data_IF_496674935518
#
_entry.id   IF_496674935518
#
_cell.length_a   1.000
_cell.length_b   1.000
_cell.length_c   1.000
_cell.angle_alpha   90.00
_cell.angle_beta   90.00
_cell.angle_gamma   90.00
#
_symmetry.space_group_name_H-M   'P 1'
#
loop_
_entity.id
_entity.type
_entity.pdbx_description
1 polymer ?
#
# COMPACT_ATOMS: atom_id res chain seq x y z
N UNK A 1 8.96 -85.24 19.58
CA UNK A 1 9.03 -84.35 20.18
C UNK A 1 9.15 -83.18 19.77
N UNK A 2 8.48 -82.16 20.51
CA UNK A 2 7.79 -80.83 19.62
C UNK A 2 9.49 -79.92 19.81
N UNK A 3 10.12 -79.50 19.38
CA UNK A 3 11.32 -78.82 19.67
C UNK A 3 10.10 -76.82 19.31
N UNK A 4 9.61 -76.33 19.85
CA UNK A 4 8.92 -75.35 19.75
C UNK A 4 10.14 -74.41 20.89
N UNK A 5 11.09 -74.04 20.32
CA UNK A 5 11.98 -73.03 21.25
C UNK A 5 11.19 -71.71 20.71
N UNK A 6 10.24 -71.07 21.39
CA UNK A 6 10.02 -69.49 21.46
C UNK A 6 11.63 -68.90 21.39
N UNK A 7 11.58 -68.37 20.38
CA UNK A 7 13.43 -67.67 20.48
C UNK A 7 13.02 -66.36 20.93
N UNK A 8 14.12 -65.89 22.12
CA UNK A 8 13.31 -64.61 23.31
C UNK A 8 13.45 -63.21 22.29
N UNK A 9 12.68 -62.12 22.28
CA UNK A 9 12.74 -61.06 21.71
C UNK A 9 14.27 -60.34 21.32
N UNK A 10 15.02 -60.35 22.70
CA UNK A 10 16.56 -59.90 22.78
C UNK A 10 17.32 -60.84 21.45
N UNK A 11 17.23 -62.10 21.59
CA UNK A 11 17.86 -63.48 20.58
C UNK A 11 17.62 -62.75 19.04
N UNK A 12 16.37 -62.46 19.14
CA UNK A 12 16.04 -61.88 17.32
C UNK A 12 16.51 -60.55 16.71
N UNK A 13 16.44 -59.52 17.94
CA UNK A 13 17.11 -58.29 17.71
C UNK A 13 18.53 -58.42 17.87
N UNK A 14 19.42 -59.06 18.33
CA UNK A 14 21.10 -59.55 18.60
C UNK A 14 21.61 -60.11 17.15
N UNK A 15 20.22 -60.98 17.22
CA UNK A 15 21.07 -62.16 14.93
C UNK A 15 20.43 -60.90 14.12
N UNK A 16 19.88 -59.97 14.06
CA UNK A 16 19.00 -58.84 13.20
C UNK A 16 20.56 -57.56 13.43
N UNK A 17 21.04 -57.38 14.13
CA UNK A 17 22.15 -56.40 14.37
C UNK A 17 22.97 -56.95 14.14
N UNK A 18 23.09 -58.04 14.10
CA UNK A 18 24.82 -58.96 14.14
C UNK A 18 24.76 -58.98 12.21
N UNK A 19 23.58 -59.09 11.97
CA UNK A 19 23.08 -59.67 10.15
C UNK A 19 23.01 -57.98 9.78
N UNK A 20 23.16 -57.10 10.30
CA UNK A 20 23.37 -56.17 9.75
C UNK A 20 24.72 -55.32 9.77
N UNK A 21 25.12 -55.40 11.02
CA UNK A 21 26.86 -55.25 10.88
C UNK A 21 27.73 -56.01 9.83
N UNK A 22 27.75 -57.27 9.51
CA UNK A 22 28.11 -58.15 8.48
C UNK A 22 27.84 -57.39 6.89
N UNK A 23 26.88 -57.05 6.56
CA UNK A 23 26.46 -55.96 5.77
C UNK A 23 26.64 -54.22 5.58
N UNK A 24 27.20 -54.10 7.09
CA UNK A 24 27.52 -52.70 7.11
C UNK A 24 27.34 -51.32 5.87
N UNK A 25 28.15 -51.89 5.05
CA UNK A 25 28.12 -50.69 3.93
C UNK A 25 26.73 -50.94 2.93
N UNK A 26 25.78 -52.14 2.80
CA UNK A 26 24.45 -52.03 2.23
C UNK A 26 23.65 -51.10 3.03
N UNK A 27 23.43 -51.37 4.30
CA UNK A 27 22.85 -50.93 5.59
C UNK A 27 23.06 -49.25 5.20
N UNK A 28 24.54 -48.94 5.62
CA UNK A 28 24.48 -47.18 5.67
C UNK A 28 24.02 -46.61 4.28
N UNK A 29 24.28 -47.48 3.09
CA UNK A 29 23.68 -46.91 2.00
C UNK A 29 22.12 -46.52 1.81
N UNK A 30 21.38 -47.49 2.54
CA UNK A 30 20.20 -47.98 2.31
C UNK A 30 19.67 -46.70 3.20
N UNK A 31 19.97 -46.55 4.29
CA UNK A 31 19.82 -45.59 5.19
C UNK A 31 20.07 -44.01 5.15
N UNK A 32 21.36 -44.16 4.22
CA UNK A 32 21.48 -43.02 3.36
C UNK A 32 20.78 -42.48 2.27
N UNK A 33 20.50 -42.86 1.92
CA UNK A 33 19.31 -42.56 1.02
C UNK A 33 17.97 -42.84 1.37
N UNK A 34 17.31 -43.12 2.18
CA UNK A 34 16.29 -43.30 2.82
C UNK A 34 16.44 -41.40 3.51
N UNK A 35 17.43 -40.89 4.26
CA UNK A 35 17.54 -39.65 5.34
C UNK A 35 17.75 -38.90 3.90
N UNK A 36 18.35 -38.74 3.05
CA UNK A 36 18.66 -37.68 1.87
C UNK A 36 16.77 -37.96 1.55
N UNK A 37 16.44 -38.23 1.03
CA UNK A 37 14.96 -38.57 0.63
C UNK A 37 13.87 -37.60 1.68
N UNK A 38 13.94 -38.26 2.90
CA UNK A 38 13.07 -38.19 3.59
C UNK A 38 13.05 -36.61 4.09
N UNK A 39 14.75 -35.96 3.87
CA UNK A 39 15.06 -34.66 4.46
C UNK A 39 14.44 -33.91 2.75
N UNK A 40 14.66 -33.65 2.18
CA UNK A 40 14.81 -33.28 0.85
C UNK A 40 13.30 -33.13 0.75
N UNK A 41 12.44 -34.31 1.03
CA UNK A 41 10.77 -33.44 1.04
C UNK A 41 10.25 -32.55 2.09
N UNK A 42 11.13 -33.10 3.79
CA UNK A 42 10.64 -32.01 4.62
C UNK A 42 11.21 -30.45 4.36
N UNK A 43 12.72 -30.39 3.70
CA UNK A 43 13.04 -29.22 3.53
C UNK A 43 11.83 -28.55 2.28
N UNK A 44 11.57 -29.23 1.39
CA UNK A 44 11.12 -28.71 0.47
C UNK A 44 9.25 -27.86 1.10
N UNK A 45 8.59 -28.58 1.61
CA UNK A 45 7.48 -28.14 2.53
C UNK A 45 8.14 -27.50 3.46
N UNK A 46 8.75 -27.48 4.36
CA UNK A 46 9.46 -26.19 5.33
C UNK A 46 9.66 -24.97 4.49
N UNK A 47 10.38 -24.89 3.12
CA UNK A 47 10.60 -23.91 2.56
C UNK A 47 9.24 -23.29 2.12
N UNK A 48 8.33 -24.33 1.62
CA UNK A 48 6.58 -23.68 1.22
C UNK A 48 6.05 -22.98 1.91
N UNK A 49 6.05 -23.95 3.01
CA UNK A 49 5.05 -22.78 4.02
C UNK A 49 6.11 -21.68 4.56
N UNK A 50 7.24 -21.53 4.70
CA UNK A 50 8.06 -20.68 5.25
C UNK A 50 7.83 -19.23 4.38
N UNK A 51 8.32 -19.60 2.94
CA UNK A 51 8.05 -18.59 1.93
C UNK A 51 6.32 -18.01 1.97
N UNK A 52 5.39 -19.09 2.02
CA UNK A 52 4.32 -18.44 1.99
C UNK A 52 3.78 -17.57 3.48
N UNK A 53 4.38 -18.11 4.30
CA UNK A 53 4.50 -17.05 5.65
C UNK A 53 4.88 -15.54 5.44
N UNK A 54 5.80 -15.74 4.78
CA UNK A 54 6.91 -14.53 4.11
C UNK A 54 6.12 -13.26 3.21
N UNK A 55 5.11 -14.51 2.19
CA UNK A 55 4.36 -13.46 1.15
C UNK A 55 3.69 -12.76 2.26
N UNK A 56 2.50 -13.76 2.66
CA UNK A 56 1.67 -13.28 3.74
C UNK A 56 1.82 -11.71 4.42
N UNK A 57 2.87 -11.83 5.01
CA UNK A 57 3.57 -11.00 6.38
C UNK A 57 4.13 -9.40 5.25
N UNK A 58 4.59 -9.93 4.26
CA UNK A 58 4.85 -8.75 3.38
C UNK A 58 4.21 -7.96 3.20
N UNK A 59 2.99 -8.83 2.66
CA UNK A 59 1.62 -7.42 1.82
C UNK A 59 1.23 -7.56 3.41
N UNK A 60 0.75 -8.02 4.50
CA UNK A 60 0.07 -7.33 5.49
C UNK A 60 0.69 -6.41 5.91
N UNK A 61 1.97 -6.27 6.02
CA UNK A 61 2.66 -4.94 6.52
C UNK A 61 2.42 -3.57 5.44
N UNK A 62 2.04 -4.08 4.08
CA UNK A 62 2.12 -2.68 2.87
C UNK A 62 0.57 -2.72 3.35
N UNK A 63 -0.01 -2.89 3.80
CA UNK A 63 -1.79 -2.50 4.12
C UNK A 63 -2.45 -3.69 5.05
N UNK A 64 -4.13 -3.28 4.73
CA UNK A 64 -4.93 -3.89 5.19
C UNK A 64 -5.64 -4.90 4.31
N UNK A 65 -5.45 -6.29 4.51
CA UNK A 65 -6.20 -7.31 3.65
C UNK A 65 -7.58 -7.50 3.92
N UNK A 66 -8.20 -6.57 4.14
CA UNK A 66 -9.54 -6.83 4.38
C UNK A 66 -10.22 -4.97 3.87
N UNK A 67 -9.05 -3.82 2.70
CA UNK A 67 -9.64 -2.70 2.07
C UNK A 67 -8.89 -3.54 0.65
N UNK A 68 -10.24 -3.18 -0.11
CA UNK A 68 -10.48 -2.79 -1.60
C UNK A 68 -10.44 -1.66 -1.95
N UNK A 69 -9.59 -1.13 -2.94
CA UNK A 69 -9.49 0.07 -3.51
C UNK A 69 -10.64 -0.40 -4.97
N UNK A 70 -11.61 0.54 -5.36
CA UNK A 70 -12.61 0.55 -6.03
C UNK A 70 -11.58 1.61 -7.34
N UNK A 71 -12.01 1.53 -8.15
CA UNK A 71 -11.43 2.63 -9.73
C UNK A 71 -12.53 2.54 -10.74
N UNK A 72 -12.58 3.94 -11.04
CA UNK A 72 -13.54 3.98 -12.40
C UNK A 72 -12.86 3.48 -13.26
N UNK A 73 -12.26 2.84 -13.66
CA UNK A 73 -11.57 1.98 -14.64
C UNK A 73 -11.68 0.43 -14.75
N UNK A 74 -12.14 -0.54 -15.54
CA UNK A 74 -12.43 -1.61 -15.29
C UNK A 74 -11.96 -2.27 -16.15
N UNK A 75 -11.18 -3.38 -16.49
CA UNK A 75 -10.34 -4.35 -17.44
C UNK A 75 -11.08 -5.48 -18.05
N UNK A 76 -12.01 -5.98 -18.79
CA UNK A 76 -12.65 -6.96 -18.95
C UNK A 76 -12.10 -7.53 -20.05
N UNK A 77 -11.49 -8.80 -19.99
CA UNK A 77 -10.66 -9.71 -20.95
C UNK A 77 -11.48 -10.14 -22.02
N UNK A 78 -10.93 -10.06 -23.05
CA UNK A 78 -12.06 -10.64 -24.26
C UNK A 78 -12.18 -12.82 -23.94
N UNK A 79 -12.93 -12.86 -24.71
CA UNK A 79 -13.70 -14.02 -24.18
C UNK A 79 -12.58 -15.01 -25.42
N UNK A 80 -11.99 -14.64 -26.16
CA UNK A 80 -10.38 -15.25 -26.53
C UNK A 80 -9.67 -15.34 -26.22
N UNK A 81 -9.02 -14.34 -25.19
CA UNK A 81 -7.91 -14.92 -24.83
C UNK A 81 -6.59 -13.65 -25.35
N UNK A 82 -7.23 -13.27 -26.20
CA UNK A 82 -6.47 -11.96 -27.19
C UNK A 82 -6.34 -10.89 -26.79
N UNK A 83 -6.76 -10.27 -25.58
CA UNK A 83 -6.97 -8.71 -25.87
C UNK A 83 -8.08 -8.47 -24.79
N UNK A 84 -8.58 -7.37 -24.37
CA UNK A 84 -10.01 -7.29 -23.41
C UNK A 84 -10.41 -5.32 -23.78
N UNK A 85 -11.46 -5.06 -23.25
CA UNK A 85 -12.00 -3.51 -23.00
C UNK A 85 -11.83 -3.27 -22.03
N UNK A 86 -11.33 -2.00 -22.19
CA UNK A 86 -11.53 -0.98 -20.57
C UNK A 86 -12.95 -0.66 -20.62
N UNK A 87 -13.88 -0.69 -19.72
CA UNK A 87 -14.89 -0.03 -19.46
C UNK A 87 -14.46 1.50 -18.29
N UNK A 88 -14.96 2.37 -18.41
CA UNK A 88 -14.96 3.54 -17.55
C UNK A 88 -16.40 3.79 -16.81
N UNK A 89 -16.51 3.79 -15.88
CA UNK A 89 -17.75 4.47 -14.73
C UNK A 89 -17.22 5.71 -13.81
N UNK A 90 -17.95 6.37 -13.62
CA UNK A 90 -17.78 7.54 -13.22
C UNK A 90 -18.33 7.32 -11.33
N UNK A 91 -17.20 7.45 -10.51
CA UNK A 91 -16.93 7.19 -9.29
C UNK A 91 -17.19 8.36 -8.53
N UNK A 92 -19.55 8.81 -8.21
CA UNK A 92 -19.41 9.84 -7.77
C UNK A 92 -19.91 9.33 -6.64
N UNK A 93 -20.34 10.65 -5.81
CA UNK A 93 -21.09 10.36 -4.24
C UNK A 93 -22.38 9.54 -4.24
N UNK A 94 -23.13 9.05 -5.58
CA UNK A 94 -24.33 7.82 -5.57
C UNK A 94 -23.20 6.58 -5.18
N UNK A 95 -22.13 6.66 -5.99
CA UNK A 95 -21.85 5.22 -5.86
C UNK A 95 -21.04 4.99 -4.58
N UNK A 96 -20.17 5.98 -3.79
CA UNK A 96 -20.20 5.71 -2.58
C UNK A 96 -20.95 4.90 -2.02
N UNK A 97 -22.50 6.06 -1.44
CA UNK A 97 -23.59 5.84 -0.69
C UNK A 97 -23.96 4.31 -0.80
N UNK A 98 -23.98 4.32 -2.62
CA UNK A 98 -24.17 2.76 -2.83
C UNK A 98 -23.41 1.79 -1.94
N UNK A 99 -21.82 1.90 -2.35
CA UNK A 99 -21.04 0.99 -1.29
C UNK A 99 -21.30 0.62 -0.23
N UNK A 100 -22.04 1.84 0.79
CA UNK A 100 -21.87 1.95 2.14
C UNK A 100 -23.22 1.01 2.64
N UNK A 101 -24.34 0.31 1.49
CA UNK A 101 -25.03 -0.53 1.93
C UNK A 101 -24.78 -1.92 1.09
N UNK A 102 -23.78 -2.35 0.82
CA UNK A 102 -23.38 -3.65 0.12
C UNK A 102 -23.06 -4.69 1.86
N UNK A 103 -23.51 -5.87 1.94
CA UNK A 103 -23.24 -6.00 3.14
C UNK A 103 -21.53 -7.10 3.50
N UNK A 104 -21.56 -6.69 4.46
CA UNK A 104 -19.69 -6.95 4.64
C UNK A 104 -18.84 -5.24 4.55
N UNK A 105 -19.69 -4.78 4.15
CA UNK A 105 -18.73 -3.35 4.25
C UNK A 105 -18.84 -2.63 5.52
N UNK A 106 -17.93 -1.93 6.40
CA UNK A 106 -17.94 -0.87 7.24
C UNK A 106 -17.25 0.18 7.47
N UNK A 107 -16.49 0.50 6.39
CA UNK A 107 -16.51 1.66 5.88
C UNK A 107 -16.23 2.09 4.44
N UNK A 108 -16.38 3.61 4.21
CA UNK A 108 -15.76 3.77 2.58
C UNK A 108 -15.52 4.96 2.70
N UNK A 109 -14.35 5.46 1.90
CA UNK A 109 -13.42 6.47 1.76
C UNK A 109 -12.87 6.69 0.41
N UNK A 110 -13.79 8.16 -0.26
CA UNK A 110 -13.21 8.56 -1.46
C UNK A 110 -12.17 9.37 -1.13
N UNK A 111 -11.22 8.53 -2.22
CA UNK A 111 -9.95 9.95 -2.40
C UNK A 111 -9.83 10.52 -3.80
N UNK A 112 -8.77 11.87 -3.90
CA UNK A 112 -8.47 12.00 -4.60
C UNK A 112 -6.82 12.85 -4.40
N UNK A 113 -5.89 12.49 -5.24
CA UNK A 113 -4.72 12.35 -5.50
C UNK A 113 -4.15 13.89 -6.21
N UNK A 114 -3.72 14.49 -5.83
CA UNK A 114 -3.30 15.53 -7.01
C UNK A 114 -1.73 15.64 -6.30
N UNK A 115 -0.76 16.66 -6.88
CA UNK A 115 1.03 16.29 -6.66
C UNK A 115 0.82 18.41 -6.71
N UNK A 116 1.41 19.02 -5.54
CA UNK A 116 1.60 20.32 -5.20
C UNK A 116 3.06 20.31 -5.37
N UNK A 117 3.81 21.39 -4.61
CA UNK A 117 4.77 21.99 -4.19
C UNK A 117 4.77 22.29 -3.14
N UNK A 118 5.52 22.45 -2.29
CA UNK A 118 5.46 23.13 -0.93
C UNK A 118 6.66 24.16 -0.11
N UNK A 119 6.67 25.05 0.10
CA UNK A 119 7.58 25.89 0.38
C UNK A 119 7.58 25.87 1.80
N UNK A 120 8.95 26.24 2.20
CA UNK A 120 9.21 26.63 3.83
C UNK A 120 10.40 28.01 3.64
N UNK A 121 10.27 29.33 3.54
CA UNK A 121 11.39 29.64 3.48
C UNK A 121 11.92 29.96 2.04
N UNK A 122 12.99 29.64 1.69
CA UNK A 122 13.89 29.09 0.45
C UNK A 122 14.00 28.18 0.02
N UNK A 123 13.32 26.61 1.19
CA UNK A 123 12.91 25.16 0.99
C UNK A 123 11.77 24.96 0.03
N UNK A 124 12.25 23.97 -0.44
CA UNK A 124 10.65 23.87 -1.39
C UNK A 124 10.85 21.70 -1.27
N UNK A 125 9.79 21.47 -1.80
CA UNK A 125 9.61 20.05 -1.82
C UNK A 125 8.59 19.96 -2.50
N UNK A 126 8.27 18.72 -3.52
CA UNK A 126 6.73 18.63 -4.53
C UNK A 126 6.94 17.12 -3.14
N UNK A 127 4.89 17.19 -3.48
CA UNK A 127 4.73 16.02 -2.49
C UNK A 127 3.59 15.82 -3.50
N UNK A 128 3.02 13.84 -3.21
CA UNK A 128 1.67 14.22 -2.94
C UNK A 128 0.75 14.15 -2.03
N UNK A 129 -0.34 15.44 -2.61
CA UNK A 129 -1.67 14.97 -1.82
C UNK A 129 -2.70 14.46 -1.87
N UNK A 130 -2.77 13.49 -0.98
CA UNK A 130 -4.12 12.70 -0.99
C UNK A 130 -5.26 13.32 0.22
N UNK A 131 -6.20 13.65 -0.67
CA UNK A 131 -7.80 14.25 0.04
C UNK A 131 -8.29 13.21 0.43
N UNK A 132 -8.37 13.03 2.40
CA UNK A 132 -9.39 12.12 2.85
C UNK A 132 -10.08 12.18 3.58
N UNK A 133 -11.25 11.34 3.86
CA UNK A 133 -12.47 11.85 5.00
C UNK A 133 -12.08 11.65 6.62
N UNK A 134 -11.36 12.03 7.31
CA UNK A 134 -10.87 12.34 8.71
C UNK A 134 -11.74 11.23 9.52
N UNK A 135 -13.20 11.22 9.84
CA UNK A 135 -14.13 10.76 10.15
C UNK A 135 -13.93 9.32 9.93
N UNK A 136 -13.39 8.49 8.94
CA UNK A 136 -13.19 7.04 8.22
C UNK A 136 -11.81 7.01 7.84
N UNK A 137 -10.92 7.99 8.28
CA UNK A 137 -9.50 7.43 8.23
C UNK A 137 -8.37 6.91 8.78
N UNK A 138 -8.68 6.33 10.05
CA UNK A 138 -8.07 5.65 10.88
C UNK A 138 -8.45 4.19 10.74
N UNK A 139 -10.12 4.11 10.31
CA UNK A 139 -10.40 2.64 9.98
C UNK A 139 -9.51 2.00 8.72
N UNK A 140 -9.09 3.09 7.72
CA UNK A 140 -8.76 2.39 6.97
C UNK A 140 -6.68 2.30 7.20
N UNK A 141 -6.56 2.23 8.40
CA UNK A 141 -5.21 2.02 9.19
C UNK A 141 -3.94 2.87 8.27
N UNK A 142 -5.02 4.46 8.56
CA UNK A 142 -4.10 5.74 8.43
C UNK A 142 -3.83 6.41 9.57
N UNK A 143 -2.31 5.47 10.28
CA UNK A 143 -1.95 6.06 11.59
C UNK A 143 -1.35 7.73 11.41
N UNK A 144 -1.31 8.01 12.68
CA UNK A 144 -0.51 9.29 12.87
C UNK A 144 0.74 8.92 13.90
N UNK A 145 1.92 9.25 13.45
CA UNK A 145 2.39 9.35 14.53
C UNK A 145 2.57 10.37 15.47
N UNK A 146 1.87 11.82 15.30
CA UNK A 146 1.95 12.63 16.07
C UNK A 146 0.63 13.70 15.64
N UNK A 147 0.02 14.85 16.14
CA UNK A 147 -0.92 15.92 15.59
C UNK A 147 -2.26 14.60 15.62
N UNK A 148 -3.24 15.09 14.39
CA UNK A 148 -4.50 15.27 14.32
C UNK A 148 -4.87 15.14 13.18
N UNK A 149 -5.79 14.54 12.47
CA UNK A 149 -6.26 14.25 11.16
C UNK A 149 -6.72 15.97 11.16
N UNK A 150 -5.94 16.48 9.78
CA UNK A 150 -6.68 17.80 8.89
C UNK A 150 -8.33 17.78 8.91
N UNK A 151 -8.76 18.94 9.01
CA UNK A 151 -9.87 19.66 9.09
C UNK A 151 -10.00 20.76 7.87
N UNK A 152 -11.19 21.06 7.35
CA UNK A 152 -11.67 21.53 6.70
C UNK A 152 -12.58 22.80 7.60
N UNK A 153 -12.03 23.94 7.14
CA UNK A 153 -12.90 25.14 8.16
C UNK A 153 -13.33 26.05 7.26
N UNK A 154 -14.19 26.14 6.85
CA UNK A 154 -15.23 27.01 5.88
C UNK A 154 -14.83 29.06 6.19
N UNK A 155 -14.51 29.08 5.05
CA UNK A 155 -13.87 30.85 5.21
C UNK A 155 -12.45 30.78 5.69
N UNK A 156 -11.82 30.06 6.00
CA UNK A 156 -10.44 30.07 6.42
C UNK A 156 -9.43 30.35 5.11
N UNK A 157 -8.19 31.47 5.66
CA UNK A 157 -7.40 31.65 4.56
C UNK A 157 -6.00 30.21 4.58
N UNK A 158 -6.37 29.48 5.87
CA UNK A 158 -5.31 28.92 6.17
C UNK A 158 -5.72 27.42 5.99
N UNK A 159 -5.17 26.42 5.21
CA UNK A 159 -5.55 24.91 5.18
C UNK A 159 -4.55 23.99 6.14
N UNK A 160 -5.38 23.11 6.99
CA UNK A 160 -4.97 22.24 7.12
C UNK A 160 -4.35 20.68 6.94
N UNK A 161 -3.03 20.44 7.15
CA UNK A 161 -2.22 19.01 6.02
C UNK A 161 -1.63 18.28 7.36
N UNK A 162 -1.52 16.99 7.34
CA UNK A 162 -1.05 16.27 7.76
C UNK A 162 0.93 15.77 6.74
N UNK A 163 1.53 16.03 7.77
CA UNK A 163 3.22 16.12 6.76
C UNK A 163 3.43 14.20 6.90
N UNK A 164 3.97 14.09 5.53
CA UNK A 164 4.72 13.13 5.80
C UNK A 164 6.00 13.24 6.13
N UNK A 165 6.99 12.13 7.20
CA UNK A 165 8.13 12.10 7.15
C UNK A 165 9.63 12.70 5.96
N UNK A 166 9.37 11.52 5.03
CA UNK A 166 9.57 11.53 3.89
C UNK A 166 9.93 12.97 3.46
N UNK A 167 8.59 13.04 2.90
CA UNK A 167 8.33 14.59 2.30
C UNK A 167 9.30 15.60 3.05
N UNK A 168 9.47 15.62 4.78
CA UNK A 168 10.20 16.98 5.33
C UNK A 168 11.35 16.49 5.04
N UNK A 169 11.95 15.04 5.07
CA UNK A 169 13.25 15.17 4.22
C UNK A 169 13.81 15.33 2.54
N UNK A 170 12.67 15.61 1.96
CA UNK A 170 13.04 15.88 0.79
C UNK A 170 12.99 17.47 0.30
N UNK A 171 13.27 17.93 1.66
CA UNK A 171 12.95 19.58 1.10
C UNK A 171 14.53 19.67 0.84
N UNK A 172 14.59 20.75 -0.40
CA UNK A 172 15.92 21.29 -0.96
C UNK A 172 15.69 22.98 -1.41
N UNK A 173 17.06 23.37 -1.18
CA UNK A 173 17.30 24.74 -1.96
C UNK A 173 17.08 24.80 -3.21
N UNK A 174 16.13 25.10 -4.41
CA UNK A 174 16.05 24.93 -5.66
C UNK A 174 17.28 25.75 -6.70
N UNK A 175 18.02 26.97 -5.75
CA UNK A 175 19.16 27.54 -6.20
C UNK A 175 20.41 26.86 -6.34
N UNK A 176 20.80 26.18 -5.46
CA UNK A 176 21.79 25.12 -4.96
C UNK A 176 21.82 23.99 -5.03
N UNK A 177 20.86 23.06 -4.88
CA UNK A 177 20.58 21.31 -5.24
C UNK A 177 20.51 21.13 -3.71
N UNK A 178 20.83 22.04 -2.97
CA UNK A 178 21.43 21.45 -1.86
C UNK A 178 19.71 20.81 -0.41
N UNK A 179 20.08 19.90 0.20
CA UNK A 179 18.98 19.48 1.18
C UNK A 179 18.87 20.00 2.30
N UNK A 180 17.72 20.32 2.70
CA UNK A 180 17.21 20.86 3.88
C UNK A 180 17.86 20.16 5.24
N UNK A 181 19.29 19.87 5.32
CA UNK A 181 19.82 19.01 6.66
C UNK A 181 20.58 19.64 7.15
N UNK A 182 20.39 19.46 8.59
CA UNK A 182 21.71 19.38 9.51
C UNK A 182 22.51 18.41 9.49
N UNK A 183 23.76 18.92 10.18
CA UNK A 183 25.00 18.54 10.33
C UNK A 183 24.89 16.65 10.71
N UNK A 184 23.71 16.82 11.41
CA UNK A 184 23.46 15.07 12.13
C UNK A 184 22.66 14.52 11.05
N UNK A 185 22.45 15.17 10.07
CA UNK A 185 21.38 14.67 9.02
C UNK A 185 19.72 14.49 9.39
N UNK A 186 19.99 15.20 10.23
CA UNK A 186 18.42 15.34 10.57
C UNK A 186 17.92 16.92 9.57
N UNK A 187 16.38 16.45 9.61
CA UNK A 187 15.75 17.62 8.29
C UNK A 187 15.99 19.06 9.56
N UNK A 188 15.92 19.81 8.60
CA UNK A 188 16.17 21.56 9.16
C UNK A 188 14.38 22.07 8.74
N UNK A 189 13.20 21.45 8.62
CA UNK A 189 12.00 21.25 8.10
C UNK A 189 11.66 20.37 9.28
N UNK A 190 10.26 21.32 9.99
CA UNK A 190 9.68 20.28 10.94
C UNK A 190 8.83 20.83 11.15
N UNK A 191 7.92 20.30 12.34
CA UNK A 191 6.02 20.56 11.98
C UNK A 191 5.59 21.95 12.30
N UNK A 192 6.78 23.02 13.03
CA UNK A 192 6.63 24.36 13.17
C UNK A 192 6.58 25.17 12.29
N UNK A 193 7.47 24.51 11.41
CA UNK A 193 7.73 25.51 9.86
C UNK A 193 7.19 26.06 9.20
N UNK A 194 6.61 27.13 8.98
CA UNK A 194 5.79 28.02 8.11
C UNK A 194 5.85 27.33 6.64
N UNK A 195 4.61 26.68 6.12
CA UNK A 195 4.67 26.04 4.98
C UNK A 195 3.33 27.06 3.84
N UNK A 196 3.97 27.12 2.79
CA UNK A 196 2.87 27.30 1.49
C UNK A 196 3.08 25.84 0.33
N UNK A 197 1.70 26.19 0.29
CA UNK A 197 1.20 24.76 -0.92
C UNK A 197 0.88 26.47 -2.33
N UNK A 198 1.53 25.40 -3.76
CA UNK A 198 1.15 26.33 -4.77
C UNK A 198 1.17 24.60 -5.85
N UNK A 199 0.20 24.80 -6.70
CA UNK A 199 0.13 23.67 -7.15
C UNK A 199 0.41 24.39 -9.18
N UNK A 200 1.15 25.87 -9.25
CA UNK A 200 1.79 26.36 -10.14
C UNK A 200 3.56 26.25 -9.78
N UNK A 201 4.40 25.02 -10.49
CA UNK A 201 5.61 24.82 -10.34
C UNK A 201 6.23 25.74 -10.32
N UNK A 202 5.90 27.49 -11.60
CA UNK A 202 6.62 28.63 -12.09
C UNK A 202 6.55 29.14 -11.05
N UNK A 203 5.96 28.98 -9.36
CA UNK A 203 6.15 29.96 -8.29
C UNK A 203 7.19 29.47 -7.73
N UNK A 204 7.90 28.42 -7.74
CA UNK A 204 8.91 27.95 -7.35
C UNK A 204 10.44 27.75 -7.49
N UNK A 205 10.11 28.26 -9.22
CA UNK A 205 11.54 28.07 -10.26
C UNK A 205 11.75 29.31 -11.02
N UNK A 206 11.11 30.40 -10.15
CA UNK A 206 11.07 31.70 -11.28
C UNK A 206 12.71 32.74 -10.76
N UNK A 207 13.36 31.94 -9.86
CA UNK A 207 14.62 32.81 -10.01
C UNK A 207 15.62 31.61 -10.18
N UNK A 208 15.19 30.51 -11.13
CA UNK A 208 16.22 29.67 -11.51
C UNK A 208 16.64 30.29 -13.13
N UNK A 209 16.80 31.38 -13.43
CA UNK A 209 16.87 32.55 -14.66
C UNK A 209 15.65 32.15 -15.77
N UNK A 210 14.48 31.42 -15.36
CA UNK A 210 13.51 31.64 -16.27
C UNK A 210 12.42 32.76 -16.11
N UNK A 211 12.85 33.73 -16.73
CA UNK A 211 11.62 35.22 -16.59
C UNK A 211 10.45 34.62 -17.48
N UNK A 212 9.57 35.18 -16.60
CA UNK A 212 8.26 35.13 -17.40
C UNK A 212 8.08 35.56 -18.62
N UNK A 213 7.93 35.32 -19.59
CA UNK A 213 7.97 36.04 -21.07
C UNK A 213 6.94 36.98 -21.38
N UNK A 214 7.04 38.10 -21.69
CA UNK A 214 5.81 38.49 -22.21
C UNK A 214 4.64 37.84 -22.72
N UNK A 215 3.92 37.65 -22.30
CA UNK A 215 2.19 37.33 -22.64
C UNK A 215 2.14 35.61 -21.93
N UNK A 216 3.15 35.32 -21.12
CA UNK A 216 2.61 33.96 -19.75
C UNK A 216 1.52 34.72 -18.95
N UNK A 217 0.54 33.73 -18.51
CA UNK A 217 -0.50 33.50 -17.80
C UNK A 217 0.10 34.22 -16.07
N UNK A 218 -0.60 35.05 -15.65
CA UNK A 218 -0.24 35.33 -14.08
C UNK A 218 0.16 34.12 -13.32
N UNK A 219 0.96 34.22 -12.70
CA UNK A 219 1.50 32.86 -11.67
C UNK A 219 0.54 32.30 -10.43
N UNK A 220 0.27 31.35 -10.73
CA UNK A 220 -1.02 30.51 -9.82
C UNK A 220 -0.63 31.24 -8.37
N UNK A 221 -1.91 31.07 -7.09
CA UNK A 221 -1.71 31.25 -6.08
C UNK A 221 -1.02 30.35 -5.14
N UNK A 222 -0.40 30.92 -4.20
CA UNK A 222 0.10 30.29 -3.22
C UNK A 222 -0.84 30.28 -1.79
N UNK A 223 -0.85 28.93 -1.12
CA UNK A 223 -1.45 28.82 -0.24
C UNK A 223 -0.76 28.82 1.01
N UNK A 224 -1.80 29.35 2.09
CA UNK A 224 -1.00 28.81 3.78
C UNK A 224 -1.27 27.54 4.17
N UNK A 225 -0.37 26.93 4.58
CA UNK A 225 -0.94 25.24 5.43
C UNK A 225 -0.73 25.54 6.87
N UNK A 226 -1.61 24.78 7.88
CA UNK A 226 -0.67 24.45 9.24
C UNK A 226 -0.47 23.09 9.57
N UNK A 227 0.63 22.72 9.60
CA UNK A 227 1.41 21.17 9.58
C UNK A 227 0.29 21.01 10.93
N UNK A 228 -0.52 19.78 11.10
CA UNK A 228 -1.43 19.67 12.42
C UNK A 228 -0.99 18.06 12.96
N UNK A 229 -0.38 17.27 11.92
CA UNK A 229 0.10 15.59 12.68
C UNK A 229 0.93 15.41 11.38
N UNK A 230 1.66 14.22 11.63
CA UNK A 230 2.61 13.67 10.90
C UNK A 230 2.03 12.46 10.81
N UNK A 231 2.25 11.68 9.36
CA UNK A 231 2.03 10.03 9.37
C UNK A 231 3.27 9.38 9.64
N UNK A 232 2.50 8.30 10.59
CA UNK A 232 2.92 7.34 11.30
C UNK A 232 4.35 6.72 10.00
N UNK A 233 5.68 6.47 10.38
CA UNK A 233 6.66 5.77 9.28
C UNK A 233 6.12 4.34 9.08
N UNK A 234 5.58 4.08 10.25
CA UNK A 234 4.80 2.46 9.67
C UNK A 234 3.59 2.01 8.81
N UNK A 235 3.29 3.09 8.40
CA UNK A 235 1.83 3.17 7.56
C UNK A 235 2.87 3.27 6.50
N UNK A 236 3.21 2.34 5.33
CA UNK A 236 4.14 2.20 4.33
C UNK A 236 3.14 2.21 3.06
N UNK A 237 1.84 2.25 2.65
CA UNK A 237 0.70 2.63 1.98
C UNK A 237 0.48 3.96 2.10
N UNK A 238 0.96 5.00 2.85
CA UNK A 238 0.02 6.25 3.24
C UNK A 238 1.31 7.36 3.79
N UNK A 239 2.33 6.62 4.10
CA UNK A 239 3.91 7.35 3.86
C UNK A 239 4.40 8.31 3.25
N UNK A 240 4.15 8.47 2.02
CA UNK A 240 4.44 9.07 0.95
C UNK A 240 3.71 10.16 0.92
N UNK A 241 2.67 10.20 1.20
CA UNK A 241 1.14 11.30 0.93
C UNK A 241 1.74 12.20 2.06
N UNK A 242 0.78 13.47 1.88
CA UNK A 242 0.77 14.42 2.75
C UNK A 242 -0.71 14.43 2.66
N UNK A 243 -1.30 14.00 3.88
CA UNK A 243 -3.19 14.24 3.88
C UNK A 243 -3.47 15.58 4.03
N UNK A 244 -4.70 15.76 3.47
CA UNK A 244 -5.80 16.77 3.56
C UNK A 244 -7.21 16.66 3.12
N UNK A 245 -7.89 17.44 4.21
CA UNK A 245 -9.18 16.73 4.07
C UNK A 245 -9.76 17.09 2.52
N UNK A 246 -10.69 16.04 2.57
CA UNK A 246 -11.10 16.21 0.97
C UNK A 246 -11.96 17.21 0.38
N UNK A 247 -12.72 17.65 1.48
CA UNK A 247 -13.38 19.01 1.11
C UNK A 247 -12.52 20.78 0.77
N UNK A 248 -11.64 20.42 1.31
CA UNK A 248 -10.77 21.14 1.73
C UNK A 248 -9.77 20.88 -0.19
N UNK A 249 -9.39 20.04 -0.12
CA UNK A 249 -8.57 19.56 -1.77
C UNK A 249 -9.64 20.03 -2.46
N UNK A 250 -11.23 19.61 -2.67
CA UNK A 250 -11.82 19.90 -3.66
C UNK A 250 -12.11 21.69 -3.94
N UNK A 251 -12.12 22.13 -2.74
CA UNK A 251 -12.32 23.68 -2.88
C UNK A 251 -10.54 24.05 -3.53
N UNK A 252 -9.71 23.64 -3.28
CA UNK A 252 -8.42 24.34 -4.09
C UNK A 252 -8.74 23.78 -5.08
N UNK A 253 -9.47 22.58 -5.81
CA UNK A 253 -9.10 22.64 -7.01
C UNK A 253 -9.52 23.16 -8.11
N UNK A 254 -10.95 23.68 -7.27
CA UNK A 254 -11.92 25.04 -8.24
C UNK A 254 -11.52 25.86 -8.31
N UNK A 255 -10.56 26.33 -6.72
CA UNK A 255 -9.33 27.40 -7.26
C UNK A 255 -8.57 27.60 -8.49
N UNK A 256 -7.99 26.78 -8.56
CA UNK A 256 -6.84 26.20 -9.63
C UNK A 256 -7.18 25.32 -10.68
N UNK A 257 -7.65 25.57 -11.98
CA UNK A 257 -8.42 25.11 -12.74
C UNK A 257 -7.60 23.97 -13.48
N UNK A 258 -6.24 24.34 -13.64
CA UNK A 258 -4.65 23.79 -14.39
C UNK A 258 -4.48 22.62 -13.58
N UNK A 259 -4.96 22.17 -12.37
CA UNK A 259 -5.13 20.82 -11.74
C UNK A 259 -5.54 19.87 -12.63
N UNK A 260 -6.51 20.18 -13.39
CA UNK A 260 -7.41 19.50 -14.49
C UNK A 260 -7.91 18.45 -13.25
N UNK A 261 -8.50 18.77 -12.26
CA UNK A 261 -9.34 17.71 -11.14
C UNK A 261 -10.67 18.04 -11.47
N UNK A 262 -11.10 17.11 -11.95
CA UNK A 262 -12.84 16.47 -11.85
C UNK A 262 -13.41 16.93 -10.45
N UNK A 263 -13.89 17.35 -9.87
CA UNK A 263 -14.22 17.40 -8.18
C UNK A 263 -15.42 16.92 -8.12
N UNK A 264 -16.09 16.40 -8.70
CA UNK A 264 -17.65 15.78 -8.92
C UNK A 264 -17.17 14.55 -9.05
N UNK A 265 -16.10 13.94 -9.46
CA UNK A 265 -15.84 12.55 -9.32
C UNK A 265 -14.93 11.72 -8.67
N UNK A 266 -14.63 11.15 -8.10
CA UNK A 266 -13.31 10.59 -7.28
C UNK A 266 -12.25 9.46 -8.13
N UNK A 267 -11.15 9.53 -8.10
CA UNK A 267 -10.14 9.14 -8.73
C UNK A 267 -10.45 7.61 -8.63
N UNK A 268 -10.32 7.52 -7.21
CA UNK A 268 -10.47 5.98 -6.44
C UNK A 268 -11.18 6.28 -5.02
N UNK A 269 -11.70 4.89 -4.97
CA UNK A 269 -12.82 4.93 -3.47
C UNK A 269 -12.05 3.53 -2.85
N UNK A 270 -11.98 3.52 -1.81
CA UNK A 270 -11.33 2.66 -0.47
C UNK A 270 -12.33 2.17 -0.02
N UNK A 271 -12.86 1.15 -0.29
CA UNK A 271 -14.28 0.16 1.26
C UNK A 271 -13.78 -1.15 1.85
N UNK A 272 -13.62 -0.64 2.87
CA UNK A 272 -13.26 -1.48 4.46
C UNK A 272 -14.56 -2.72 4.24
N UNK A 273 -13.71 -4.17 4.48
CA UNK A 273 -14.51 -4.96 4.75
C UNK A 273 -14.33 -5.35 6.27
N UNK A 274 -14.94 -6.41 6.79
CA UNK A 274 -15.20 -6.72 8.22
C UNK A 274 -14.14 -7.95 8.44
N UNK A 275 -14.13 -8.37 7.50
CA UNK A 275 -13.31 -9.78 7.31
C UNK A 275 -12.98 -9.78 6.27
N UNK A 276 -11.65 -10.73 6.38
CA UNK A 276 -11.18 -11.09 4.65
C UNK A 276 -11.77 -12.21 4.15
N UNK A 277 -12.80 -12.70 4.51
CA UNK A 277 -14.23 -13.54 3.91
C UNK A 277 -14.87 -12.74 3.10
N UNK A 278 -15.10 -11.57 3.86
CA UNK A 278 -16.39 -10.74 3.29
C UNK A 278 -15.77 -9.99 1.81
N UNK A 279 -14.14 -9.94 1.62
CA UNK A 279 -13.56 -9.12 0.41
C UNK A 279 -14.22 -9.73 -0.49
N UNK A 280 -14.37 -11.16 -0.94
CA UNK A 280 -14.45 -11.94 -2.29
C UNK A 280 -16.11 -11.38 -2.76
N UNK A 281 -17.04 -11.63 -1.68
CA UNK A 281 -18.42 -11.05 -1.75
C UNK A 281 -18.62 -9.24 -2.31
N UNK A 282 -18.19 -8.86 -1.53
CA UNK A 282 -17.63 -7.31 -1.76
C UNK A 282 -17.60 -6.83 -3.12
N UNK A 283 -16.32 -7.74 -3.55
CA UNK A 283 -15.51 -7.39 -4.58
C UNK A 283 -16.68 -7.61 -6.14
N UNK A 284 -17.11 -8.78 -6.01
CA UNK A 284 -17.95 -9.68 -6.60
C UNK A 284 -19.26 -8.58 -7.42
N UNK A 285 -19.69 -8.05 -6.13
CA UNK A 285 -21.27 -6.83 -5.85
C UNK A 285 -20.46 -5.41 -6.56
N UNK A 286 -19.68 -4.81 -6.40
CA UNK A 286 -18.86 -3.77 -7.04
C UNK A 286 -18.45 -4.23 -8.42
N UNK A 287 -18.20 -4.74 -8.44
CA UNK A 287 -17.93 -5.65 -9.99
C UNK A 287 -18.73 -6.06 -11.29
N UNK A 288 -19.83 -6.21 -10.54
CA UNK A 288 -21.21 -6.09 -11.51
C UNK A 288 -21.84 -5.06 -11.47
N UNK A 289 -21.46 -4.06 -10.55
CA UNK A 289 -21.80 -2.91 -10.38
C UNK A 289 -21.03 -1.89 -11.46
N UNK A 290 -20.02 -2.98 -12.55
CA UNK A 290 -19.06 -2.15 -13.29
C UNK A 290 -17.89 -1.61 -13.28
N UNK A 291 -17.45 -1.43 -11.89
CA UNK A 291 -16.46 -0.77 -10.89
C UNK A 291 -15.19 -1.45 -11.15
N UNK A 292 -13.76 -1.36 -11.47
CA UNK A 292 -12.75 -2.06 -11.61
C UNK A 292 -12.52 -1.89 -10.10
N UNK A 293 -12.27 -3.37 -9.40
CA UNK A 293 -11.31 -3.24 -7.89
C UNK A 293 -9.99 -4.58 -8.04
N UNK A 294 -9.54 -4.17 -7.01
CA UNK A 294 -8.79 -4.62 -6.28
C UNK A 294 -7.92 -4.56 -5.19
N UNK A 295 -7.32 -5.64 -4.49
CA UNK A 295 -7.26 -5.87 -3.20
C UNK A 295 -5.72 -6.57 -2.79
N UNK A 296 -5.04 -6.33 -1.88
CA UNK A 296 -4.37 -7.06 -0.94
C UNK A 296 -4.08 -8.58 -1.16
N UNK A 297 -5.66 -9.06 -1.38
CA UNK A 297 -5.60 -10.54 -1.41
C UNK A 297 -5.61 -11.11 -2.49
N UNK A 298 -5.95 -10.40 -3.47
CA UNK A 298 -5.70 -11.15 -4.93
C UNK A 298 -4.44 -10.98 -5.45
N UNK A 299 -3.30 -10.30 -5.18
CA UNK A 299 -1.88 -10.05 -4.89
C UNK A 299 -1.67 -11.63 -4.29
N UNK A 300 -1.91 -12.13 -2.82
CA UNK A 300 -1.62 -13.03 -2.06
C UNK A 300 -2.18 -14.22 -2.93
N UNK A 301 -3.17 -14.90 -3.70
CA UNK A 301 -3.67 -15.35 -3.96
C UNK A 301 -2.95 -15.79 -5.17
N UNK A 302 -2.43 -14.71 -6.07
CA UNK A 302 -2.16 -14.28 -7.41
C UNK A 302 -0.56 -15.24 -6.70
N UNK A 303 0.44 -14.79 -5.85
CA UNK A 303 1.63 -15.04 -5.62
C UNK A 303 1.49 -16.75 -5.38
N UNK A 304 0.07 -17.00 -4.19
CA UNK A 304 0.08 -18.62 -4.14
C UNK A 304 -0.14 -19.68 -5.67
N UNK A 305 -1.06 -19.04 -6.16
CA UNK A 305 -1.26 -19.68 -7.04
C UNK A 305 0.33 -19.87 -8.32
N UNK A 306 1.06 -19.31 -8.32
CA UNK A 306 2.39 -19.07 -8.68
C UNK A 306 3.11 -19.82 -8.62
N UNK A 307 3.59 -20.28 -7.35
CA UNK A 307 4.58 -21.05 -6.32
C UNK A 307 3.69 -22.47 -6.45
N UNK A 308 2.20 -22.46 -6.40
CA UNK A 308 1.78 -24.02 -6.81
C UNK A 308 2.17 -24.76 -8.24
N UNK A 309 2.06 -23.81 -9.18
CA UNK A 309 2.92 -24.03 -10.40
C UNK A 309 4.16 -24.64 -10.22
N UNK A 310 5.16 -24.43 -9.76
CA UNK A 310 6.29 -24.34 -9.45
C UNK A 310 6.81 -25.39 -9.13
N UNK A 311 5.35 -26.11 -7.84
CA UNK A 311 5.55 -27.49 -7.25
C UNK A 311 5.32 -28.64 -8.09
#
# INVERSE_FOLDING_TARGET
PAFGGCMKLKDMLGTAFMNLWRRKLRAILTVLGMVIGTSSIVVMVSLGIGIRSSIVESYASMGSLTNITVSSWRWVESPDGMGGTSTEKKLDKKSVETFKTIPGVVAVMPRIETWGSLKSGKWVSDCSILGIDKDVAAQFGIELSEGRYPAYKRGSSTYEIVMSQDVLNWFYDPNTGKQATNQDGTSKIDMDSRFQLTFDHRNIYQNMGNTVGEGEQPLGKMYRLDAVGMVSPNNNEFSWYCLMDLEALKKLAKENPDMNLDTSVYQQVMVKCVDTKAVSSVKAAIDEMGFGTSSLQDAVEQAEKQMQQIQ
#
